data_IF_772392749457
#
_entry.id   IF_772392749457
#
_cell.length_a   1.000
_cell.length_b   1.000
_cell.length_c   1.000
_cell.angle_alpha   90.00
_cell.angle_beta   90.00
_cell.angle_gamma   90.00
#
_symmetry.space_group_name_H-M   'P 1'
#
loop_
_entity.id
_entity.type
_entity.pdbx_description
1 polymer ?
#
# COMPACT_ATOMS: atom_id res chain seq x y z
N UNK A 1 4.75 10.26 24.27
CA UNK A 1 5.98 9.91 23.96
C UNK A 1 6.31 9.62 22.89
N UNK A 2 7.37 10.82 22.30
CA UNK A 2 7.72 11.24 21.38
C UNK A 2 8.99 10.64 21.32
N UNK A 3 9.22 9.96 19.97
CA UNK A 3 10.33 8.97 20.21
C UNK A 3 11.14 9.75 18.27
N UNK A 4 12.26 9.94 18.26
CA UNK A 4 13.03 10.53 17.25
C UNK A 4 14.18 9.62 16.88
N UNK A 5 13.59 9.14 15.68
CA UNK A 5 14.78 8.05 14.67
C UNK A 5 14.72 8.52 12.97
N UNK A 6 15.75 8.53 12.54
CA UNK A 6 16.26 9.01 11.71
C UNK A 6 15.52 10.76 11.21
N UNK A 7 15.16 11.25 11.77
CA UNK A 7 14.98 12.66 11.42
C UNK A 7 13.13 12.51 11.55
N UNK A 8 12.20 11.24 12.11
CA UNK A 8 10.83 11.62 12.04
C UNK A 8 10.12 11.53 13.51
N UNK A 9 9.48 12.79 13.81
CA UNK A 9 9.14 12.63 15.02
C UNK A 9 7.48 11.68 15.43
N UNK A 10 7.58 10.95 16.27
CA UNK A 10 6.61 9.98 16.21
C UNK A 10 5.47 10.81 17.54
N UNK A 11 4.27 10.23 17.03
CA UNK A 11 3.53 11.17 18.16
C UNK A 11 2.36 10.03 18.06
N UNK A 12 2.10 9.25 19.20
CA UNK A 12 0.68 8.91 19.61
C UNK A 12 -0.33 9.81 20.25
N UNK A 13 -0.79 10.01 18.79
CA UNK A 13 -2.74 10.55 19.13
C UNK A 13 -3.62 9.72 19.17
N UNK A 14 -3.65 9.40 20.63
CA UNK A 14 -4.74 9.44 21.16
C UNK A 14 -6.12 9.70 20.45
N UNK A 15 -6.32 10.06 19.81
CA UNK A 15 -7.82 10.88 19.32
C UNK A 15 -8.39 10.04 18.18
N UNK A 16 -9.71 9.96 18.52
CA UNK A 16 -11.38 9.39 17.79
C UNK A 16 -10.19 9.31 16.52
N UNK A 17 -10.44 8.81 15.58
CA UNK A 17 -10.59 8.44 14.14
C UNK A 17 -10.73 9.28 13.74
N UNK A 18 -12.37 10.27 13.58
CA UNK A 18 -12.04 11.54 12.93
C UNK A 18 -11.27 12.51 12.74
N UNK A 19 -10.99 12.55 13.89
CA UNK A 19 -8.84 13.42 14.30
C UNK A 19 -7.83 13.03 13.00
N UNK A 20 -7.43 11.67 12.80
CA UNK A 20 -6.79 11.40 11.72
C UNK A 20 -7.49 11.99 10.88
N UNK A 21 -8.51 11.14 10.55
CA UNK A 21 -8.76 11.56 8.37
C UNK A 21 -8.63 13.11 8.54
N UNK A 22 -9.51 13.90 9.42
CA UNK A 22 -9.26 15.51 9.01
C UNK A 22 -7.80 16.08 8.98
N UNK A 23 -6.66 15.39 9.81
CA UNK A 23 -5.28 15.51 9.51
C UNK A 23 -5.04 15.13 7.98
N UNK A 24 -5.34 14.25 7.67
CA UNK A 24 -4.94 13.16 6.72
C UNK A 24 -5.76 14.29 5.16
N UNK A 25 -6.87 14.49 5.39
CA UNK A 25 -7.13 15.68 4.33
C UNK A 25 -6.98 17.20 3.96
N UNK A 26 -6.08 17.63 5.36
CA UNK A 26 -5.58 18.85 5.56
C UNK A 26 -3.86 18.79 5.20
N UNK A 27 -3.37 18.22 5.16
CA UNK A 27 -2.04 17.59 5.18
C UNK A 27 -1.67 17.67 3.98
N UNK A 28 -0.25 18.10 3.36
CA UNK A 28 0.19 17.31 2.36
C UNK A 28 0.79 16.49 2.03
N UNK A 29 0.20 15.01 2.81
CA UNK A 29 0.69 14.11 3.19
C UNK A 29 2.67 13.52 3.65
N UNK A 30 2.90 12.38 3.20
CA UNK A 30 4.42 12.50 3.49
C UNK A 30 3.95 11.80 4.65
N UNK A 31 3.37 11.33 5.88
CA UNK A 31 3.70 10.39 6.79
C UNK A 31 2.94 9.50 6.88
N UNK A 32 3.24 8.57 7.92
CA UNK A 32 2.72 6.92 7.80
C UNK A 32 1.60 6.83 9.14
N UNK A 33 0.33 6.54 8.79
CA UNK A 33 -0.90 6.26 9.96
C UNK A 33 -1.07 4.62 10.23
N UNK A 34 -0.85 4.69 11.50
CA UNK A 34 -0.64 3.38 12.36
C UNK A 34 -2.48 3.18 12.69
N UNK A 35 -3.53 2.82 11.54
CA UNK A 35 -4.68 2.32 12.05
C UNK A 35 -4.77 0.51 12.57
N UNK A 36 -5.91 0.59 13.17
CA UNK A 36 -6.59 -0.75 13.50
C UNK A 36 -7.15 -1.33 12.12
N UNK A 37 -7.13 -2.86 12.80
CA UNK A 37 -7.75 -3.38 11.38
C UNK A 37 -8.65 -2.88 10.45
N UNK A 38 -9.73 -2.71 11.24
CA UNK A 38 -11.51 -2.21 10.47
C UNK A 38 -10.85 -0.57 10.15
N UNK A 39 -10.34 0.46 10.86
CA UNK A 39 -10.23 1.40 10.28
C UNK A 39 -8.80 1.77 8.86
N UNK A 40 -8.12 0.95 9.11
CA UNK A 40 -7.27 0.49 8.01
C UNK A 40 -8.11 0.17 6.87
N UNK A 41 -8.76 -0.54 6.89
CA UNK A 41 -9.61 -1.36 5.70
C UNK A 41 -10.09 -0.26 4.67
N UNK A 42 -11.13 0.29 5.78
CA UNK A 42 -12.06 1.27 5.32
C UNK A 42 -11.25 2.68 5.03
N UNK A 43 -10.55 2.83 5.60
CA UNK A 43 -9.27 4.65 5.32
C UNK A 43 -8.63 4.20 4.16
N UNK A 44 -8.08 2.66 3.80
CA UNK A 44 -7.26 2.79 2.58
C UNK A 44 -8.05 2.63 1.06
N UNK A 45 -9.13 2.28 0.69
CA UNK A 45 -10.10 2.34 -0.11
C UNK A 45 -10.42 3.88 -0.13
N UNK A 46 -10.33 4.44 0.80
CA UNK A 46 -11.40 6.14 0.84
C UNK A 46 -10.23 7.19 0.20
N UNK A 47 -8.79 6.27 0.98
CA UNK A 47 -7.46 7.21 0.13
C UNK A 47 -6.70 6.78 -1.00
N UNK A 48 -6.99 5.34 -1.65
CA UNK A 48 -6.82 5.26 -3.44
C UNK A 48 -7.65 5.57 -3.72
N UNK A 49 -9.01 5.85 -3.59
CA UNK A 49 -9.62 6.74 -4.17
C UNK A 49 -9.73 8.22 -4.22
N UNK A 50 -9.23 9.04 -3.51
CA UNK A 50 -8.74 10.02 -3.75
C UNK A 50 -7.39 10.50 -3.81
N UNK A 51 -6.57 9.33 -4.10
CA UNK A 51 -5.41 9.55 -4.90
C UNK A 51 -5.40 9.07 -6.75
N UNK A 52 -6.50 8.62 -7.12
CA UNK A 52 -7.20 8.16 -8.51
C UNK A 52 -7.98 7.20 -8.71
N UNK A 53 -7.12 5.96 -8.40
CA UNK A 53 -7.01 4.66 -8.62
C UNK A 53 -6.64 3.94 -7.57
N UNK A 54 -7.61 2.46 -7.08
CA UNK A 54 -7.05 0.87 -6.52
C UNK A 54 -6.34 0.76 -6.84
N UNK A 55 -6.29 0.63 -8.36
CA UNK A 55 -4.92 0.06 -8.73
C UNK A 55 -4.08 1.22 -9.08
N UNK A 56 -3.71 2.02 -8.49
CA UNK A 56 -2.20 2.70 -8.35
C UNK A 56 -1.89 2.61 -6.88
N UNK A 57 -2.41 1.73 -5.82
CA UNK A 57 -2.60 1.18 -4.25
C UNK A 57 -1.65 0.00 -4.64
N UNK A 58 -0.64 -0.21 -3.90
CA UNK A 58 0.53 -1.46 -3.17
C UNK A 58 -0.03 -1.60 -1.60
N UNK A 59 -0.18 -2.92 -1.17
CA UNK A 59 -0.61 -3.51 -0.21
C UNK A 59 1.22 -4.32 0.08
N UNK A 60 1.26 -4.42 1.21
CA UNK A 60 2.62 -5.02 1.79
C UNK A 60 2.81 -5.14 3.08
N UNK A 61 2.20 -6.17 3.43
CA UNK A 61 2.46 -7.00 4.30
C UNK A 61 3.76 -7.09 5.50
N UNK A 62 3.98 -6.64 6.55
CA UNK A 62 5.49 -6.69 6.79
C UNK A 62 5.54 -7.61 8.39
N UNK A 63 6.26 -8.97 8.39
CA UNK A 63 6.37 -9.45 10.02
C UNK A 63 6.75 -8.88 11.12
N UNK A 64 6.60 -8.68 11.77
CA UNK A 64 7.47 -8.51 13.12
C UNK A 64 9.05 -8.39 13.30
N UNK A 65 9.55 -9.47 12.60
CA UNK A 65 10.77 -9.88 12.30
C UNK A 65 11.47 -8.45 11.71
N UNK A 66 10.49 -7.74 10.45
CA UNK A 66 11.49 -7.31 10.02
C UNK A 66 12.18 -7.86 8.76
N UNK A 67 12.16 -9.05 8.13
CA UNK A 67 12.93 -10.25 6.85
C UNK A 67 11.61 -10.78 6.31
N UNK A 68 10.65 -11.04 6.66
CA UNK A 68 9.50 -10.85 5.83
C UNK A 68 8.51 -10.09 5.35
N UNK A 69 8.17 -10.52 4.10
CA UNK A 69 7.61 -9.58 3.84
C UNK A 69 6.46 -10.28 2.64
N UNK A 70 5.08 -9.39 2.88
CA UNK A 70 4.31 -10.07 1.44
C UNK A 70 3.38 -9.26 1.06
N UNK A 71 4.20 -8.75 -0.41
CA UNK A 71 3.71 -7.85 -1.00
C UNK A 71 2.68 -8.62 -2.29
N UNK A 72 1.55 -7.66 -2.48
CA UNK A 72 0.42 -8.15 -3.17
C UNK A 72 -0.22 -6.59 -4.19
N UNK A 73 -0.92 -7.20 -4.83
CA UNK A 73 -2.06 -6.22 -5.67
C UNK A 73 -2.90 -5.77 -4.91
N UNK A 74 -3.01 -4.49 -4.67
CA UNK A 74 -4.23 -3.78 -3.68
C UNK A 74 -5.07 -3.84 -4.43
N UNK A 75 -5.77 -4.62 -5.75
CA UNK A 75 -6.84 -4.34 -6.03
C UNK A 75 -6.93 -5.73 -6.13
N UNK A 76 -8.56 -6.24 -5.83
CA UNK A 76 -9.01 -7.66 -6.09
C UNK A 76 -9.01 -7.64 -7.93
N UNK A 77 -9.49 -9.05 -7.67
CA UNK A 77 -9.65 -9.80 -9.61
C UNK A 77 -10.72 -9.14 -10.44
N UNK A 78 -10.28 -8.54 -11.23
CA UNK A 78 -11.71 -7.79 -11.70
C UNK A 78 -12.20 -9.02 -13.02
N UNK A 79 -13.20 -9.61 -11.67
CA UNK A 79 -14.33 -10.60 -12.81
C UNK A 79 -14.91 -10.07 -13.99
N UNK A 80 -14.98 -8.77 -13.98
CA UNK A 80 -15.82 -8.42 -15.18
C UNK A 80 -15.35 -8.55 -15.98
N UNK A 81 -13.62 -7.93 -16.17
CA UNK A 81 -12.68 -8.15 -17.78
C UNK A 81 -12.57 -9.78 -17.74
N UNK A 82 -12.12 -10.49 -16.78
CA UNK A 82 -12.15 -11.79 -16.70
C UNK A 82 -13.16 -12.25 -17.81
N UNK A 83 -14.40 -12.29 -17.59
CA UNK A 83 -16.02 -12.79 -18.38
C UNK A 83 -16.09 -12.28 -19.54
N UNK A 84 -15.24 -10.87 -19.90
CA UNK A 84 -15.04 -10.19 -21.18
C UNK A 84 -13.84 -11.05 -22.26
N UNK A 85 -13.12 -11.74 -21.44
CA UNK A 85 -11.88 -11.84 -21.72
C UNK A 85 -12.03 -13.36 -22.38
N UNK A 86 -12.71 -13.72 -21.63
CA UNK A 86 -13.27 -15.53 -21.76
C UNK A 86 -14.63 -15.42 -23.07
N UNK A 87 -14.84 -14.76 -23.21
CA UNK A 87 -16.01 -14.52 -24.47
C UNK A 87 -14.74 -14.39 -25.72
N UNK A 88 -13.74 -13.50 -25.69
CA UNK A 88 -12.72 -13.26 -26.95
C UNK A 88 -13.01 -11.51 -27.12
N UNK A 89 -13.99 -11.28 -26.49
CA UNK A 89 -13.72 -9.61 -26.18
C UNK A 89 -12.09 -8.65 -25.67
N UNK A 90 -11.98 -7.81 -26.47
CA UNK A 90 -10.86 -6.53 -26.21
C UNK A 90 -11.47 -6.35 -24.24
N UNK A 91 -10.08 -6.59 -23.08
CA UNK A 91 -10.33 -5.83 -22.34
C UNK A 91 -8.84 -4.93 -22.08
N UNK A 92 -9.20 -4.03 -21.18
CA UNK A 92 -8.31 -3.00 -20.44
C UNK A 92 -8.21 -2.71 -19.24
N UNK A 93 -7.24 -3.90 -18.80
CA UNK A 93 -7.36 -3.91 -17.50
C UNK A 93 -5.70 -2.81 -16.57
N UNK A 94 -5.99 -2.88 -16.02
CA UNK A 94 -4.86 -1.60 -15.65
C UNK A 94 -3.73 -2.77 -14.61
N UNK A 95 -2.05 -3.00 -15.17
CA UNK A 95 -1.86 -3.89 -14.93
C UNK A 95 -0.30 -3.36 -13.54
N UNK A 96 -0.99 -2.35 -13.83
CA UNK A 96 0.28 -1.42 -12.56
C UNK A 96 0.72 -2.10 -10.91
N UNK A 97 -0.55 -2.09 -10.33
CA UNK A 97 -0.45 -2.51 -9.02
C UNK A 97 0.23 -3.93 -9.06
N UNK A 98 -0.46 -4.89 -10.21
CA UNK A 98 0.21 -6.12 -10.48
C UNK A 98 2.03 -6.15 -10.55
N UNK A 99 2.50 -4.88 -11.36
CA UNK A 99 3.80 -4.62 -11.52
C UNK A 99 4.42 -4.75 -10.60
N UNK A 100 3.56 -3.37 -9.35
CA UNK A 100 4.33 -2.98 -8.16
C UNK A 100 4.52 -4.10 -6.98
N UNK A 101 3.39 -5.34 -7.30
CA UNK A 101 3.85 -5.99 -6.19
C UNK A 101 4.86 -6.89 -6.85
N UNK A 102 5.14 -7.15 -7.89
CA UNK A 102 6.56 -8.31 -8.16
C UNK A 102 7.65 -7.22 -7.76
N UNK A 103 8.22 -5.72 -8.22
CA UNK A 103 8.70 -4.76 -7.82
C UNK A 103 8.92 -4.53 -6.45
N UNK A 104 8.25 -4.84 -5.34
CA UNK A 104 8.41 -4.71 -4.09
C UNK A 104 9.06 -6.00 -3.39
N UNK A 105 8.18 -7.15 -3.74
CA UNK A 105 8.94 -8.00 -3.57
C UNK A 105 10.51 -8.69 -3.90
N UNK A 106 10.51 -8.52 -5.00
CA UNK A 106 12.33 -8.18 -5.49
C UNK A 106 13.00 -7.24 -5.06
N UNK A 107 12.72 -6.22 -4.77
CA UNK A 107 13.51 -5.16 -3.78
C UNK A 107 14.10 -5.66 -2.56
N UNK A 108 12.71 -6.85 -1.83
CA UNK A 108 12.77 -6.79 -0.35
C UNK A 108 13.89 -8.29 -0.70
N UNK A 109 13.67 -8.98 -1.57
CA UNK A 109 14.36 -9.98 -2.05
C UNK A 109 16.22 -9.60 -2.11
N UNK A 110 16.27 -8.83 -2.79
CA UNK A 110 17.48 -7.81 -3.30
C UNK A 110 18.25 -7.56 -2.16
N UNK A 111 17.63 -6.71 -1.13
CA UNK A 111 18.32 -6.49 0.39
C UNK A 111 18.11 -7.43 1.15
N UNK A 112 17.54 -8.78 1.18
CA UNK A 112 18.14 -9.76 1.76
C UNK A 112 19.57 -10.88 1.52
N UNK A 113 19.04 -10.14 0.31
CA UNK A 113 20.27 -11.22 -1.04
C UNK A 113 21.76 -10.24 -0.68
N UNK A 114 21.60 -8.94 -0.26
CA UNK A 114 22.53 -7.94 -0.64
C UNK A 114 23.40 -8.21 -2.16
N UNK A 115 22.24 -8.01 -3.01
CA UNK A 115 22.44 -8.24 -4.51
C UNK A 115 21.72 -6.78 -4.53
N UNK A 116 23.14 -5.90 -5.28
CA UNK A 116 22.76 -4.71 -5.88
C UNK A 116 22.27 -4.63 -7.53
N UNK A 117 22.29 -5.74 -8.04
CA UNK A 117 21.93 -5.80 -9.45
C UNK A 117 20.38 -5.99 -9.33
N UNK A 118 19.92 -6.54 -8.60
CA UNK A 118 18.50 -6.36 -8.50
C UNK A 118 17.21 -5.92 -7.95
N UNK A 119 18.61 -4.48 -7.31
CA UNK A 119 17.82 -3.48 -6.65
C UNK A 119 17.79 -2.02 -6.84
N UNK A 120 18.38 -2.19 -8.73
CA UNK A 120 18.45 -1.22 -9.61
C UNK A 120 17.49 -1.26 -10.02
#
# INVERSE_FOLDING_TARGET
>A
MSFICGGLNYTTVIVLCFFEVAYAMKSPGGFVWAAKNYDGDVQSDTLAQGYGSLGLMTSVLVCADGKTIEAEAAHGTVTRHYREHQKGNETSTNPIASIYAWTQGLAQRAKLDENDELQK
#
